data_IF_050784035235
#
_entry.id   IF_050784035235
#
_cell.length_a   1.000
_cell.length_b   1.000
_cell.length_c   1.000
_cell.angle_alpha   90.00
_cell.angle_beta   90.00
_cell.angle_gamma   90.00
#
_symmetry.space_group_name_H-M   'P 1'
#
loop_
_entity.id
_entity.type
_entity.pdbx_description
1 polymer ?
#
# COMPACT_ATOMS: atom_id res chain seq x y z
N UNK A 1 8.23 -0.51 -27.57
CA UNK A 1 7.70 0.04 -26.20
C UNK A 1 6.90 -1.62 -25.97
N UNK A 2 7.70 -2.25 -24.67
CA UNK A 2 7.21 -3.09 -24.04
C UNK A 2 5.79 -3.70 -23.43
N UNK A 3 5.05 -4.06 -23.88
CA UNK A 3 3.46 -4.14 -23.26
C UNK A 3 3.63 -4.29 -21.86
N UNK A 4 2.56 -3.61 -20.71
CA UNK A 4 2.54 -3.69 -19.66
C UNK A 4 1.89 -5.35 -19.70
N UNK A 5 2.72 -6.14 -18.33
CA UNK A 5 2.15 -7.02 -17.61
C UNK A 5 0.73 -6.92 -16.96
N UNK A 6 0.23 -8.02 -16.93
CA UNK A 6 -1.36 -8.17 -17.10
C UNK A 6 -1.10 -7.86 -14.98
N UNK A 7 -2.33 -7.42 -14.60
CA UNK A 7 -2.20 -6.98 -12.99
C UNK A 7 -1.93 -8.47 -12.05
N UNK A 8 -0.90 -8.30 -11.11
CA UNK A 8 -0.44 -9.27 -10.24
C UNK A 8 -1.72 -9.98 -9.19
N UNK A 9 -2.49 -11.07 -9.21
CA UNK A 9 -3.07 -11.49 -7.81
C UNK A 9 -2.45 -12.25 -6.76
N UNK A 10 -2.54 -11.04 -6.19
CA UNK A 10 -1.61 -11.20 -4.97
C UNK A 10 -2.92 -11.91 -3.41
N UNK A 11 -2.34 -13.67 -2.82
CA UNK A 11 -2.96 -14.06 -1.96
C UNK A 11 -2.40 -13.34 -0.36
N UNK A 12 -3.05 -12.71 -0.29
CA UNK A 12 -2.54 -12.17 1.25
C UNK A 12 -3.25 -12.86 2.63
N UNK A 13 -4.18 -13.83 1.86
CA UNK A 13 -4.09 -15.32 3.22
C UNK A 13 -3.09 -16.12 3.68
N UNK A 14 -2.74 -15.89 5.25
CA UNK A 14 -2.40 -16.66 5.90
C UNK A 14 -3.24 -17.78 5.90
N UNK A 15 -2.02 -18.93 5.86
CA UNK A 15 -2.81 -20.24 6.37
C UNK A 15 -3.05 -20.25 8.09
N UNK A 16 -3.69 -20.62 8.45
CA UNK A 16 -3.86 -20.95 10.07
C UNK A 16 -4.30 -20.21 10.99
N UNK A 17 -4.00 -19.88 12.47
CA UNK A 17 -5.04 -19.03 13.07
C UNK A 17 -4.18 -17.75 12.77
N UNK A 18 -5.03 -17.05 12.77
CA UNK A 18 -4.78 -15.26 12.17
C UNK A 18 -3.29 -15.06 13.66
N UNK A 19 -2.48 -14.69 13.44
CA UNK A 19 -1.44 -13.66 14.01
C UNK A 19 -1.19 -12.46 13.91
N UNK A 20 -1.34 -11.58 14.50
CA UNK A 20 -0.94 -10.22 14.43
C UNK A 20 0.79 -10.67 14.50
N UNK A 21 1.29 -10.67 13.47
CA UNK A 21 2.43 -10.03 12.44
C UNK A 21 3.14 -9.58 11.87
N UNK A 22 4.32 -9.18 11.73
CA UNK A 22 5.09 -8.15 10.51
C UNK A 22 4.95 -9.05 9.26
N UNK A 23 5.13 -10.29 9.06
CA UNK A 23 4.57 -11.10 8.12
C UNK A 23 5.78 -10.87 6.82
N UNK A 24 7.16 -10.44 7.20
CA UNK A 24 7.92 -9.83 6.20
C UNK A 24 8.99 -11.11 5.53
N UNK A 25 8.59 -10.93 4.07
CA UNK A 25 9.45 -11.40 3.40
C UNK A 25 10.66 -10.26 2.70
N UNK A 26 11.28 -11.39 1.93
CA UNK A 26 12.43 -10.19 1.12
C UNK A 26 12.46 -10.33 -0.46
N UNK A 27 12.51 -9.07 -1.29
CA UNK A 27 12.03 -9.30 -2.74
C UNK A 27 13.27 -8.92 -3.00
N UNK A 28 13.68 -9.01 -4.60
CA UNK A 28 14.85 -8.75 -5.16
C UNK A 28 14.51 -7.21 -5.34
N UNK A 29 15.75 -6.65 -6.12
CA UNK A 29 15.96 -5.30 -6.45
C UNK A 29 14.81 -4.62 -7.83
N UNK A 30 14.61 -5.55 -8.72
CA UNK A 30 13.68 -5.66 -9.74
C UNK A 30 12.40 -5.72 -9.34
N UNK A 31 12.07 -6.22 -8.30
CA UNK A 31 10.70 -6.57 -7.64
C UNK A 31 10.60 -5.31 -6.54
N UNK A 32 11.17 -4.19 -6.90
CA UNK A 32 11.03 -2.96 -5.52
C UNK A 32 9.58 -2.23 -6.06
N UNK A 33 9.19 -2.10 -7.38
CA UNK A 33 8.28 -1.39 -7.89
C UNK A 33 7.12 -2.55 -8.35
N UNK A 34 5.84 -2.45 -8.43
CA UNK A 34 4.87 -3.10 -9.69
C UNK A 34 4.48 -2.02 -10.50
N UNK A 35 4.85 -2.26 -12.36
CA UNK A 35 4.26 -2.09 -13.07
C UNK A 35 3.69 -2.67 -13.81
N UNK A 36 1.95 -2.58 -13.79
CA UNK A 36 1.09 -3.30 -14.39
C UNK A 36 -0.13 -2.47 -15.50
N UNK A 37 -0.78 -3.55 -15.94
CA UNK A 37 -1.57 -2.76 -17.14
C UNK A 37 -2.06 -1.41 -16.14
N UNK A 38 -3.04 -1.42 -14.98
CA UNK A 38 -3.60 -0.75 -14.58
C UNK A 38 -2.75 0.82 -14.54
N UNK A 39 -1.16 1.19 -15.01
CA UNK A 39 -0.43 2.03 -14.35
C UNK A 39 -1.14 3.21 -14.89
N UNK A 40 -1.37 3.15 -16.66
CA UNK A 40 -1.95 4.72 -17.20
C UNK A 40 -3.00 5.20 -15.83
N UNK A 41 -4.20 4.41 -15.69
CA UNK A 41 -4.84 4.80 -15.16
C UNK A 41 -5.48 5.00 -13.58
N UNK A 42 -4.17 4.44 -13.14
CA UNK A 42 -3.79 4.81 -11.73
C UNK A 42 -2.78 6.24 -11.51
N UNK A 43 -2.04 6.25 -12.44
CA UNK A 43 -1.05 7.34 -12.41
C UNK A 43 -1.75 8.81 -12.64
N UNK A 44 -2.76 8.62 -13.83
CA UNK A 44 -3.66 9.47 -14.24
C UNK A 44 -4.44 9.81 -12.91
N UNK A 45 -5.01 9.09 -11.80
CA UNK A 45 -5.62 9.50 -11.16
C UNK A 45 -4.79 9.88 -9.94
N UNK A 46 -3.28 9.81 -9.65
CA UNK A 46 -2.41 10.41 -8.69
C UNK A 46 -2.13 11.84 -9.21
N UNK A 47 -2.23 11.77 -10.48
CA UNK A 47 -1.96 13.45 -11.00
C UNK A 47 -3.16 14.18 -10.72
N UNK A 48 -4.64 13.62 -11.02
CA UNK A 48 -5.95 14.42 -10.43
C UNK A 48 -5.58 14.87 -9.24
N UNK A 49 -5.06 14.06 -8.40
CA UNK A 49 -4.79 14.32 -7.08
C UNK A 49 -4.20 15.15 -6.31
N UNK A 50 -3.37 14.84 -7.14
CA UNK A 50 -1.77 16.25 -6.85
C UNK A 50 -2.27 17.39 -7.20
N UNK A 51 -2.85 17.26 -8.28
CA UNK A 51 -3.35 18.82 -8.91
C UNK A 51 -4.76 19.42 -8.17
N UNK A 52 -5.62 18.73 -7.64
CA UNK A 52 -6.60 18.92 -6.55
C UNK A 52 -7.07 18.95 -5.33
N UNK A 53 -6.39 17.92 -4.81
CA UNK A 53 -6.15 17.85 -3.16
C UNK A 53 -4.74 17.84 -2.90
N UNK A 54 -4.00 18.71 -3.14
CA UNK A 54 -2.45 18.27 -3.18
C UNK A 54 -2.12 18.36 -1.60
N UNK A 55 -2.89 19.19 -0.63
CA UNK A 55 -2.41 19.47 0.72
C UNK A 55 -3.40 17.88 1.48
N UNK A 56 -4.05 17.44 0.60
CA UNK A 56 -4.42 15.98 1.41
C UNK A 56 -3.51 14.90 1.01
N UNK A 57 -2.94 15.15 -0.25
CA UNK A 57 -1.86 13.84 -0.60
C UNK A 57 -0.56 14.00 -0.22
N UNK A 58 0.21 15.19 -0.57
CA UNK A 58 1.63 15.62 -0.18
C UNK A 58 1.77 16.28 1.42
N UNK A 59 2.91 15.54 1.97
CA UNK A 59 2.85 16.43 3.10
C UNK A 59 4.49 16.31 3.33
N UNK A 60 5.90 16.79 4.03
CA UNK A 60 6.37 17.11 4.16
C UNK A 60 6.91 17.69 5.24
N UNK A 61 7.62 17.28 6.15
CA UNK A 61 8.00 17.95 7.95
C UNK A 61 9.86 18.65 7.40
N UNK A 62 10.34 19.56 8.01
CA UNK A 62 11.32 19.98 8.41
C UNK A 62 12.29 19.15 8.07
N UNK A 63 13.62 19.33 7.42
CA UNK A 63 15.19 17.73 8.12
C UNK A 63 14.41 16.60 7.08
N UNK A 64 13.81 16.64 5.95
CA UNK A 64 13.33 15.29 5.54
C UNK A 64 13.84 15.53 4.05
N UNK A 65 14.75 16.90 3.72
CA UNK A 65 14.59 17.53 2.13
C UNK A 65 16.32 16.49 1.66
N UNK A 66 16.84 16.00 2.61
CA UNK A 66 17.80 14.79 2.62
C UNK A 66 17.42 13.17 1.90
N UNK A 67 16.65 12.95 2.81
CA UNK A 67 15.80 11.86 2.65
C UNK A 67 14.82 11.45 1.42
N UNK A 68 14.21 12.53 1.06
CA UNK A 68 13.17 13.02 -0.26
C UNK A 68 14.40 12.95 -1.51
N UNK A 69 15.50 13.64 -1.51
CA UNK A 69 16.27 13.52 -2.37
C UNK A 69 16.55 12.31 -2.56
N UNK A 70 17.17 11.56 -1.67
CA UNK A 70 17.70 10.40 -2.11
C UNK A 70 16.66 9.28 -2.65
N UNK A 71 15.35 9.47 -1.99
CA UNK A 71 14.46 8.50 -2.29
C UNK A 71 14.00 8.96 -3.70
N UNK A 72 14.49 10.07 -4.49
CA UNK A 72 14.05 10.13 -5.89
C UNK A 72 14.72 9.38 -6.55
N UNK A 73 16.35 9.90 -6.15
CA UNK A 73 17.18 8.96 -6.59
C UNK A 73 17.49 7.42 -6.82
N UNK A 74 17.09 7.08 -5.99
CA UNK A 74 16.66 5.74 -5.88
C UNK A 74 15.69 5.11 -6.35
N UNK A 75 14.62 6.00 -6.59
CA UNK A 75 13.12 5.38 -7.56
C UNK A 75 13.63 5.52 -9.20
N UNK A 76 14.29 6.77 -9.63
CA UNK A 76 14.83 7.02 -10.46
C UNK A 76 15.63 6.09 -11.13
N UNK A 77 16.67 5.46 -10.43
CA UNK A 77 17.58 4.18 -10.62
C UNK A 77 17.22 3.05 -10.67
N UNK A 78 16.32 2.93 -10.16
CA UNK A 78 15.13 1.30 -10.19
C UNK A 78 14.90 1.23 -11.42
N UNK A 79 14.08 1.88 -11.57
CA UNK A 79 12.93 2.61 -12.83
C UNK A 79 13.75 2.31 -13.94
N UNK A 80 15.17 3.27 -14.32
CA UNK A 80 15.60 3.14 -15.54
C UNK A 80 16.75 2.04 -15.61
N UNK A 81 16.80 1.27 -14.48
CA UNK A 81 17.63 0.14 -15.03
C UNK A 81 16.61 -1.35 -14.83
N UNK A 82 15.62 -0.94 -14.53
CA UNK A 82 14.53 -2.59 -14.22
C UNK A 82 13.59 -2.49 -14.90
N UNK A 83 13.11 -1.06 -15.74
CA UNK A 83 12.38 -1.09 -16.81
C UNK A 83 12.62 0.45 -18.11
N UNK A 84 14.08 0.23 -18.60
CA UNK A 84 14.33 0.63 -19.71
C UNK A 84 13.55 0.68 -20.58
N UNK A 85 12.81 -0.11 -20.78
CA UNK A 85 11.47 0.37 -21.96
C UNK A 85 10.59 1.48 -22.09
N UNK A 86 10.47 1.88 -20.83
CA UNK A 86 9.62 2.54 -20.17
C UNK A 86 10.49 3.62 -19.56
N UNK A 87 11.33 3.85 -18.90
CA UNK A 87 11.82 4.96 -18.54
C UNK A 87 13.48 5.07 -18.91
N UNK A 88 13.61 6.70 -19.31
CA UNK A 88 14.97 6.90 -19.81
C UNK A 88 15.49 8.06 -19.18
N UNK A 89 16.37 8.31 -18.45
CA UNK A 89 17.35 9.67 -17.99
C UNK A 89 18.50 9.86 -18.98
N UNK A 90 18.00 11.27 -19.53
CA UNK A 90 19.22 11.76 -20.23
C UNK A 90 19.71 13.19 -19.44
N UNK A 91 21.08 13.00 -19.48
CA UNK A 91 21.45 14.79 -18.41
C UNK A 91 20.56 15.47 -17.79
N UNK A 92 19.98 14.59 -16.80
CA UNK A 92 19.09 14.61 -15.67
C UNK A 92 17.21 14.90 -15.85
N UNK A 93 16.99 14.87 -17.34
CA UNK A 93 15.66 14.74 -17.47
C UNK A 93 14.84 13.60 -17.73
N UNK A 94 14.49 13.00 -17.15
CA UNK A 94 13.62 11.77 -16.85
C UNK A 94 12.16 11.82 -17.77
N UNK A 95 12.40 10.93 -18.72
CA UNK A 95 11.11 10.74 -19.52
C UNK A 95 10.51 8.97 -19.00
N UNK A 96 8.95 9.34 -18.95
CA UNK A 96 8.36 8.03 -18.97
C UNK A 96 7.61 7.92 -20.24
N UNK A 97 7.76 7.08 -20.93
CA UNK A 97 7.14 6.66 -22.37
C UNK A 97 5.92 6.21 -22.14
N UNK A 98 5.48 5.77 -20.97
CA UNK A 98 4.17 5.15 -20.70
C UNK A 98 3.02 6.02 -21.16
N UNK A 99 3.43 7.21 -20.28
CA UNK A 99 2.63 8.49 -20.44
C UNK A 99 2.90 9.98 -20.92
N UNK A 100 4.12 9.62 -21.76
CA UNK A 100 4.58 10.97 -22.74
C UNK A 100 5.08 11.55 -21.65
N UNK A 101 4.76 11.76 -20.35
CA UNK A 101 5.55 12.79 -19.50
C UNK A 101 7.23 13.09 -19.07
N UNK A 102 7.50 14.16 -19.33
CA UNK A 102 9.16 14.06 -19.11
C UNK A 102 9.23 15.74 -17.83
N UNK A 103 10.12 15.31 -16.98
CA UNK A 103 10.71 16.10 -15.90
C UNK A 103 12.30 16.59 -15.66
N UNK A 104 12.01 17.41 -15.51
CA UNK A 104 13.79 18.11 -14.56
C UNK A 104 13.77 17.34 -13.38
N UNK A 105 15.27 16.64 -13.52
CA UNK A 105 15.12 16.24 -11.69
C UNK A 105 15.25 16.75 -10.98
N UNK A 106 16.08 18.27 -11.55
CA UNK A 106 16.87 19.61 -10.35
C UNK A 106 15.37 20.26 -10.02
N UNK A 107 14.10 20.26 -10.56
CA UNK A 107 13.27 21.53 -10.67
C UNK A 107 11.94 21.01 -9.87
N UNK A 108 11.36 19.56 -9.59
CA UNK A 108 10.70 19.71 -8.87
C UNK A 108 10.61 19.00 -7.58
N UNK A 109 9.60 19.18 -6.65
CA UNK A 109 10.02 18.26 -5.15
C UNK A 109 10.08 17.01 -4.98
N UNK A 110 11.11 16.36 -4.63
CA UNK A 110 11.46 15.39 -4.98
C UNK A 110 11.12 14.23 -4.33
N UNK A 111 10.09 14.00 -3.54
CA UNK A 111 9.10 13.00 -3.19
C UNK A 111 7.80 13.05 -3.85
N UNK A 112 7.35 14.21 -4.36
CA UNK A 112 6.40 14.40 -5.37
C UNK A 112 6.35 13.72 -6.51
N UNK A 113 7.87 13.97 -7.24
CA UNK A 113 7.83 13.67 -8.57
C UNK A 113 8.30 11.99 -8.22
N UNK A 114 8.96 11.60 -6.84
CA UNK A 114 8.74 10.17 -7.28
C UNK A 114 7.47 9.39 -7.23
N UNK A 115 6.61 9.51 -6.54
CA UNK A 115 5.19 9.51 -6.51
C UNK A 115 4.61 9.64 -7.64
N UNK A 116 5.29 10.48 -8.67
CA UNK A 116 4.30 10.27 -10.03
C UNK A 116 5.08 9.53 -11.08
N UNK A 117 6.11 8.97 -10.01
CA UNK A 117 6.36 7.42 -11.73
C UNK A 117 6.33 6.24 -11.11
N UNK A 118 5.37 5.95 -9.88
CA UNK A 118 5.41 4.28 -9.65
C UNK A 118 3.87 4.83 -8.93
N UNK A 119 3.35 3.48 -9.20
CA UNK A 119 1.49 3.47 -8.73
C UNK A 119 1.75 3.08 -6.81
N UNK A 120 2.73 2.99 -6.46
CA UNK A 120 2.95 2.81 -4.72
C UNK A 120 2.88 4.16 -4.27
N UNK A 121 2.28 4.62 -3.38
CA UNK A 121 2.23 5.69 -2.05
C UNK A 121 3.42 5.43 -1.79
N UNK A 122 4.19 6.50 -1.82
CA UNK A 122 5.48 6.65 -0.89
C UNK A 122 5.48 7.29 0.55
N UNK A 123 6.20 6.70 1.69
CA UNK A 123 6.48 7.03 2.74
C UNK A 123 7.72 6.95 3.47
N UNK A 124 8.27 8.70 3.87
CA UNK A 124 9.70 8.33 4.75
C UNK A 124 9.30 8.30 6.17
N UNK A 125 10.32 7.17 6.65
CA UNK A 125 10.28 7.19 8.36
C UNK A 125 11.67 7.57 8.53
N UNK A 126 11.79 9.04 9.39
CA UNK A 126 13.41 8.41 9.98
C UNK A 126 13.49 8.35 11.56
N UNK A 127 14.56 7.91 11.50
CA UNK A 127 14.57 7.50 12.72
C UNK A 127 15.10 8.84 13.77
N UNK A 128 14.37 8.83 15.01
CA UNK A 128 14.62 10.35 15.89
C UNK A 128 14.49 9.93 17.40
N UNK A 129 15.14 10.40 18.29
CA UNK A 129 15.51 10.09 19.53
C UNK A 129 14.03 9.49 19.81
N UNK A 130 12.61 10.24 19.40
CA UNK A 130 11.69 9.91 20.11
C UNK A 130 10.95 8.27 19.52
N UNK A 131 11.88 7.77 18.64
CA UNK A 131 11.76 6.86 18.04
C UNK A 131 11.59 7.02 16.20
N UNK A 132 11.44 5.92 15.25
CA UNK A 132 10.69 6.45 13.88
C UNK A 132 9.48 6.96 13.49
N UNK A 133 10.12 7.91 13.39
CA UNK A 133 9.17 9.11 12.92
C UNK A 133 8.86 9.45 11.04
N UNK A 134 7.18 9.36 10.83
CA UNK A 134 6.38 9.71 9.43
C UNK A 134 6.96 11.12 9.30
N UNK A 135 7.72 11.03 8.60
CA UNK A 135 8.33 12.25 8.09
C UNK A 135 7.90 13.34 6.52
N UNK A 136 7.67 12.35 5.96
CA UNK A 136 7.24 13.02 4.19
C UNK A 136 6.50 12.03 3.79
N UNK A 137 5.13 12.03 2.91
CA UNK A 137 4.34 11.44 2.36
C UNK A 137 3.71 11.91 1.33
N UNK A 138 4.27 11.47 0.42
CA UNK A 138 3.08 11.22 -1.40
C UNK A 138 2.46 10.17 -1.25
N UNK A 139 0.68 10.12 -0.86
CA UNK A 139 -0.15 9.16 -0.35
C UNK A 139 -1.74 9.52 -1.01
N UNK A 140 -1.45 8.99 -2.37
CA UNK A 140 -3.10 9.07 -3.76
C UNK A 140 -3.63 7.78 -3.03
N UNK A 141 -3.60 6.66 -2.13
CA UNK A 141 -4.15 5.95 -2.19
C UNK A 141 -4.24 4.98 -0.75
N UNK A 142 -4.83 6.00 -0.08
CA UNK A 142 -4.87 5.87 1.07
C UNK A 142 -6.00 4.41 1.80
N UNK A 143 -5.79 3.66 2.78
CA UNK A 143 -7.04 2.80 2.77
C UNK A 143 -7.40 3.18 4.56
N UNK A 144 -8.54 4.45 3.97
CA UNK A 144 -9.44 5.09 5.25
C UNK A 144 -8.62 5.72 6.49
N UNK A 145 -7.26 6.11 6.02
CA UNK A 145 -6.98 7.21 6.94
C UNK A 145 -6.65 8.27 6.01
N UNK A 146 -5.98 9.41 6.98
CA UNK A 146 -5.41 11.13 6.22
C UNK A 146 -4.02 11.15 6.24
N UNK A 147 -3.47 11.84 5.46
CA UNK A 147 -1.90 12.03 5.41
C UNK A 147 -1.76 13.04 6.45
N UNK A 148 -2.39 13.97 6.71
CA UNK A 148 -2.31 14.96 7.78
C UNK A 148 -2.48 14.67 8.98
N UNK A 149 -3.06 13.79 9.44
CA UNK A 149 -3.35 12.79 10.95
C UNK A 149 -2.17 12.22 11.53
N UNK A 150 -0.94 12.29 10.54
CA UNK A 150 0.11 11.09 10.80
C UNK A 150 0.73 11.55 10.74
N UNK A 151 1.14 12.96 9.74
CA UNK A 151 2.47 13.65 9.26
C UNK A 151 3.28 14.18 10.39
N UNK A 152 4.63 13.36 10.46
CA UNK A 152 5.52 14.42 11.93
C UNK A 152 5.24 13.56 12.96
N UNK A 153 4.10 12.53 12.95
CA UNK A 153 4.28 11.48 14.10
C UNK A 153 5.29 10.57 14.31
N UNK A 154 5.83 9.86 15.29
CA UNK A 154 6.19 8.77 15.74
C UNK A 154 5.27 7.14 15.25
N UNK A 155 5.45 5.94 14.90
CA UNK A 155 4.83 5.20 14.51
C UNK A 155 3.69 4.92 15.16
N UNK A 156 4.31 4.75 16.70
CA UNK A 156 3.65 4.11 17.70
C UNK A 156 1.99 4.96 17.85
N UNK A 157 2.62 6.34 17.34
CA UNK A 157 0.88 7.57 17.15
C UNK A 157 0.46 6.89 16.31
N UNK A 158 1.12 7.10 14.69
CA UNK A 158 0.38 6.54 13.50
C UNK A 158 -0.27 5.22 13.55
N UNK A 159 -0.05 4.77 14.30
CA UNK A 159 -0.63 3.14 14.23
C UNK A 159 -1.69 2.71 15.65
N UNK A 160 -1.36 3.94 16.40
CA UNK A 160 -2.25 3.59 17.76
C UNK A 160 -4.14 3.59 17.48
N UNK A 161 -4.87 3.86 16.32
CA UNK A 161 -6.02 3.20 15.80
C UNK A 161 -5.96 2.03 15.70
N UNK A 162 -4.98 1.37 15.25
CA UNK A 162 -4.88 -0.30 15.00
C UNK A 162 -4.80 -1.23 16.54
N UNK A 163 -6.10 -1.72 16.60
CA UNK A 163 -6.04 -2.52 17.65
C UNK A 163 -4.79 -3.60 17.84
N UNK A 164 -4.32 -3.81 19.12
CA UNK A 164 -2.97 -4.57 19.50
C UNK A 164 -1.79 -4.27 18.86
N UNK A 165 -1.76 -3.18 18.21
CA UNK A 165 -0.62 -2.65 17.76
C UNK A 165 0.10 -2.47 18.96
N UNK A 166 0.16 -1.55 19.94
CA UNK A 166 0.77 -1.13 20.65
C UNK A 166 1.35 -2.61 21.91
N UNK A 167 0.65 -3.37 21.90
CA UNK A 167 0.67 -4.86 22.85
C UNK A 167 2.08 -5.82 21.62
N UNK A 168 1.59 -5.87 20.33
CA UNK A 168 2.19 -6.73 19.51
C UNK A 168 3.14 -6.78 18.27
N UNK A 169 3.11 -5.52 18.13
CA UNK A 169 3.92 -4.68 16.71
C UNK A 169 4.84 -3.56 17.12
N UNK A 170 4.06 -2.71 18.06
CA UNK A 170 5.05 -1.22 18.33
C UNK A 170 6.74 -1.75 18.49
N UNK A 171 7.18 -3.00 19.61
CA UNK A 171 8.36 -2.67 19.65
C UNK A 171 9.42 -3.69 18.68
N UNK A 172 8.39 -4.63 17.75
CA UNK A 172 9.18 -5.15 16.63
C UNK A 172 9.15 -4.32 15.48
N UNK A 173 8.38 -3.21 15.42
CA UNK A 173 8.59 -2.38 14.07
C UNK A 173 9.37 -1.45 14.65
N UNK A 174 9.32 -0.50 15.71
CA UNK A 174 10.60 0.17 16.24
C UNK A 174 12.09 -0.67 16.28
N UNK A 175 12.17 -1.82 16.23
CA UNK A 175 13.76 -2.44 16.42
C UNK A 175 13.93 -3.02 14.64
N UNK A 176 13.04 -3.29 14.14
CA UNK A 176 13.13 -3.65 12.63
C UNK A 176 13.48 -2.08 11.87
N UNK A 177 12.90 -0.93 12.07
CA UNK A 177 13.19 0.06 11.42
C UNK A 177 14.44 1.05 11.75
N UNK A 178 15.04 0.16 12.58
CA UNK A 178 16.35 0.80 13.48
C UNK A 178 17.36 -0.03 12.65
N UNK A 179 17.25 -1.29 12.30
CA UNK A 179 18.25 -2.03 11.69
C UNK A 179 17.94 -3.18 10.14
N UNK A 180 16.88 -2.26 10.31
CA UNK A 180 17.02 -2.60 8.66
C UNK A 180 18.08 -2.49 7.82
N UNK A 181 18.96 -3.34 7.20
CA UNK A 181 20.18 -3.32 6.28
C UNK A 181 19.95 -2.44 4.90
N UNK A 182 20.70 -1.68 4.39
CA UNK A 182 20.54 -1.07 3.39
C UNK A 182 20.80 -2.29 2.13
N UNK A 183 20.47 -2.12 0.95
CA UNK A 183 20.43 -3.20 0.11
C UNK A 183 19.09 -4.72 -0.04
N UNK A 184 18.65 -4.36 0.82
CA UNK A 184 18.13 -5.06 1.12
C UNK A 184 16.49 -4.65 1.25
N UNK A 185 15.31 -4.74 0.68
CA UNK A 185 13.63 -4.86 0.51
C UNK A 185 12.97 -5.68 1.15
N UNK A 186 12.83 -5.44 2.39
CA UNK A 186 11.48 -5.88 2.95
C UNK A 186 10.02 -5.81 2.55
N UNK A 187 9.45 -6.87 2.24
CA UNK A 187 8.30 -6.88 1.81
C UNK A 187 7.00 -7.43 2.36
N UNK A 188 5.54 -7.18 2.81
CA UNK A 188 4.67 -7.63 3.61
C UNK A 188 3.12 -7.49 2.80
N UNK A 189 2.01 -8.47 2.67
CA UNK A 189 0.75 -8.18 1.91
C UNK A 189 0.13 -7.66 3.19
N UNK A 190 -1.22 -6.69 3.34
CA UNK A 190 -2.28 -6.23 4.36
C UNK A 190 -3.08 -6.67 3.79
N UNK A 191 -4.52 -6.74 4.03
CA UNK A 191 -5.50 -6.96 3.03
C UNK A 191 -6.70 -6.30 3.99
N UNK A 192 -7.83 -6.13 3.67
CA UNK A 192 -9.08 -5.62 4.17
C UNK A 192 -10.36 -6.03 2.76
N UNK A 193 -11.45 -5.99 3.19
CA UNK A 193 -12.70 -6.45 2.36
C UNK A 193 -13.40 -5.24 2.58
N UNK A 194 -13.90 -4.62 1.53
CA UNK A 194 -14.12 -3.06 1.35
C UNK A 194 -15.35 -3.51 0.35
N UNK A 195 -16.46 -2.36 0.58
CA UNK A 195 -17.80 -2.22 -0.22
C UNK A 195 -17.52 -0.68 -1.07
N UNK A 196 -16.49 -0.25 -1.29
CA UNK A 196 -16.02 1.04 -2.06
C UNK A 196 -14.62 0.62 -3.19
N UNK A 197 -14.96 0.04 -4.38
CA UNK A 197 -13.49 -0.23 -5.02
C UNK A 197 -12.69 1.28 -4.91
N UNK A 198 -13.35 2.40 -4.98
CA UNK A 198 -12.08 3.42 -4.57
C UNK A 198 -10.90 3.63 -4.31
N UNK A 199 -9.62 3.96 -4.93
CA UNK A 199 -8.76 4.13 -4.44
C UNK A 199 -8.32 4.80 -3.74
N UNK A 200 -8.83 5.85 -3.91
CA UNK A 200 -8.86 7.16 -2.15
C UNK A 200 -9.54 7.55 -1.60
N UNK A 201 -9.73 6.73 -0.60
CA UNK A 201 -10.44 6.51 0.56
C UNK A 201 -9.39 6.95 1.93
N UNK A 202 -10.05 8.54 1.89
CA UNK A 202 -9.52 9.07 3.51
C UNK A 202 -10.22 9.24 4.59
N UNK A 203 -11.22 8.26 4.39
CA UNK A 203 -11.78 8.28 6.00
C UNK A 203 -13.20 6.51 5.51
N UNK A 204 -13.87 6.16 6.42
CA UNK A 204 -14.69 5.21 6.53
C UNK A 204 -14.50 4.47 7.81
N UNK A 205 -13.24 4.19 8.32
CA UNK A 205 -13.44 3.29 9.24
C UNK A 205 -13.49 3.31 10.54
N UNK A 206 -14.25 2.08 11.25
CA UNK A 206 -15.19 1.94 12.49
C UNK A 206 -16.73 1.94 11.89
N UNK A 207 -17.09 1.44 10.56
CA UNK A 207 -18.50 1.95 10.49
C UNK A 207 -18.89 0.31 10.94
N UNK A 208 -19.78 0.40 11.99
CA UNK A 208 -20.66 -0.55 12.27
C UNK A 208 -21.87 -0.76 11.82
N UNK A 209 -22.29 0.01 11.33
CA UNK A 209 -24.25 0.34 11.00
C UNK A 209 -24.47 -0.67 9.67
N UNK A 210 -25.22 -1.78 9.69
CA UNK A 210 -25.34 -2.77 8.25
C UNK A 210 -25.55 -2.16 7.26
N UNK A 211 -25.39 -2.54 6.20
CA UNK A 211 -25.27 -2.38 4.66
C UNK A 211 -26.26 -3.55 4.09
N UNK A 212 -27.73 -2.97 4.34
CA UNK A 212 -28.66 -4.17 3.55
C UNK A 212 -28.24 -3.91 1.97
N UNK A 213 -28.00 -3.10 1.92
CA UNK A 213 -27.23 -3.47 -0.31
C UNK A 213 -26.55 -4.55 -0.21
N UNK A 214 -25.70 -4.97 0.76
CA UNK A 214 -25.17 -6.22 0.74
C UNK A 214 -25.59 -6.98 1.04
N UNK A 215 -26.45 -8.33 0.02
CA UNK A 215 -26.23 -9.73 0.15
C UNK A 215 -25.70 -10.63 0.25
N UNK A 216 -25.96 -12.13 0.31
CA UNK A 216 -25.42 -12.96 0.42
C UNK A 216 -25.58 -13.88 -1.17
N UNK A 217 -26.73 -12.56 -1.87
CA UNK A 217 -25.99 -13.09 -3.44
C UNK A 217 -25.41 -11.96 -4.22
N UNK A 218 -25.43 -11.02 -3.92
CA UNK A 218 -24.63 -10.29 -4.46
C UNK A 218 -23.03 -9.73 -3.92
N UNK A 219 -22.66 -10.29 -2.44
CA UNK A 219 -21.36 -9.76 -1.88
C UNK A 219 -20.00 -10.05 -2.46
N UNK A 220 -19.68 -11.12 -3.81
CA UNK A 220 -19.07 -11.65 -4.73
C UNK A 220 -19.00 -10.26 -5.60
N UNK A 221 -19.46 -9.65 -5.87
CA UNK A 221 -19.56 -8.04 -6.82
C UNK A 221 -19.75 -6.72 -6.41
N UNK A 222 -20.25 -6.70 -5.15
CA UNK A 222 -20.30 -5.34 -4.05
C UNK A 222 -19.29 -5.10 -2.98
N UNK A 223 -18.20 -6.92 -3.19
CA UNK A 223 -17.36 -6.59 -1.99
C UNK A 223 -16.00 -7.08 -2.68
N UNK A 224 -14.85 -5.76 -2.20
CA UNK A 224 -13.69 -6.14 -2.73
C UNK A 224 -12.45 -6.26 -2.09
N UNK A 225 -11.73 -7.53 -2.28
CA UNK A 225 -10.77 -7.43 -1.57
C UNK A 225 -9.36 -6.79 -1.87
N UNK A 226 -9.13 -5.84 -0.84
CA UNK A 226 -7.91 -4.72 -0.97
C UNK A 226 -6.98 -5.35 -0.19
N UNK A 227 -5.84 -5.23 -1.34
CA UNK A 227 -4.74 -5.62 -0.60
C UNK A 227 -3.58 -4.82 -0.93
N UNK A 228 -2.64 -4.21 0.41
CA UNK A 228 -1.60 -2.97 0.34
C UNK A 228 -0.41 -4.35 0.43
N UNK A 229 0.61 -4.49 -0.95
CA UNK A 229 1.92 -4.47 -1.12
C UNK A 229 2.54 -3.36 -0.69
N UNK A 230 3.43 -3.66 0.42
CA UNK A 230 3.81 -2.89 1.23
C UNK A 230 5.61 -3.28 1.77
N UNK A 231 5.94 -2.00 1.10
CA UNK A 231 7.66 -2.67 0.65
C UNK A 231 8.77 -1.27 1.75
N UNK A 232 9.66 -1.71 2.33
CA UNK A 232 10.57 -0.98 3.65
C UNK A 232 11.79 -1.36 2.59
N UNK A 233 12.86 -0.35 2.58
CA UNK A 233 14.12 0.39 1.86
C UNK A 233 14.87 0.98 2.70
N UNK A 234 16.03 0.60 3.11
CA UNK A 234 16.70 1.72 3.84
C UNK A 234 17.06 2.57 3.04
N UNK A 235 17.51 3.84 2.76
CA UNK A 235 17.94 4.93 2.12
C UNK A 235 19.45 4.86 2.83
N UNK A 236 20.50 4.78 2.10
CA UNK A 236 22.13 4.65 2.68
C UNK A 236 22.63 5.73 3.08
N UNK A 237 22.41 6.93 2.16
CA UNK A 237 22.94 8.30 2.89
C UNK A 237 22.12 8.74 4.30
N UNK A 238 20.74 9.09 3.91
CA UNK A 238 19.70 9.78 4.93
C UNK A 238 19.52 8.79 6.19
N UNK A 239 19.80 7.49 6.27
CA UNK A 239 19.77 6.11 7.18
C UNK A 239 18.07 6.36 7.43
N UNK A 240 16.83 6.81 6.30
CA UNK A 240 15.60 6.85 5.99
C UNK A 240 14.93 5.29 6.06
N UNK A 241 13.80 5.14 6.29
CA UNK A 241 13.14 4.05 5.45
C UNK A 241 12.27 4.58 4.85
N UNK A 242 12.21 4.25 3.03
CA UNK A 242 11.30 4.46 2.14
C UNK A 242 10.27 3.32 2.53
N UNK A 243 8.79 3.69 2.68
CA UNK A 243 7.93 2.81 2.90
C UNK A 243 7.12 3.00 1.63
N UNK A 244 7.28 1.93 0.64
CA UNK A 244 5.85 1.40 -0.53
C UNK A 244 5.23 0.74 -0.29
N UNK A 245 3.63 1.60 -0.51
CA UNK A 245 2.30 0.80 -0.58
C UNK A 245 1.93 0.88 -2.15
N UNK A 246 1.82 -0.37 -2.97
CA UNK A 246 1.21 -0.37 -3.70
C UNK A 246 -0.38 -1.31 -3.44
N UNK A 247 -1.43 -0.37 -3.71
CA UNK A 247 -2.71 -0.63 -3.68
C UNK A 247 -3.55 -1.67 -4.81
N UNK A 248 -3.91 -3.41 -4.10
CA UNK A 248 -5.06 -3.58 -5.76
C UNK A 248 -6.12 -3.30 -5.03
N UNK A 249 -7.15 -3.95 -5.96
CA UNK A 249 -8.48 -3.85 -5.32
C UNK A 249 -9.40 -4.71 -6.61
N UNK A 250 -9.59 -5.64 -5.81
CA UNK A 250 -10.08 -7.16 -6.70
C UNK A 250 -11.76 -7.27 -6.20
N UNK A 251 -12.38 -7.30 -7.54
CA UNK A 251 -13.74 -8.12 -7.29
C UNK A 251 -13.85 -9.20 -6.18
N UNK A 252 -14.35 -9.07 -5.59
CA UNK A 252 -14.23 -10.67 -4.46
C UNK A 252 -14.49 -11.92 -5.53
N UNK A 253 -15.33 -11.77 -6.38
CA UNK A 253 -15.91 -13.38 -6.92
C UNK A 253 -14.68 -13.42 -7.37
N UNK A 254 -13.87 -12.71 -8.32
CA UNK A 254 -12.30 -13.13 -8.90
C UNK A 254 -11.19 -13.34 -8.27
N UNK A 255 -10.69 -13.30 -6.69
CA UNK A 255 -9.80 -13.84 -5.53
C UNK A 255 -10.29 -14.34 -4.39
N UNK A 256 -11.69 -14.90 -4.64
CA UNK A 256 -11.74 -15.60 -3.49
C UNK A 256 -11.10 -17.06 -3.64
N UNK A 257 -10.21 -16.95 -1.97
CA UNK A 257 -9.81 -18.52 -1.85
C UNK A 257 -10.35 -19.40 -0.98
N UNK A 258 -10.22 -20.36 -0.99
CA UNK A 258 -10.57 -21.10 0.58
C UNK A 258 -10.04 -21.04 2.00
N UNK A 259 -9.02 -20.18 1.72
CA UNK A 259 -8.62 -20.04 3.20
C UNK A 259 -9.41 -18.47 3.70
N UNK A 260 -10.37 -17.71 3.04
CA UNK A 260 -10.62 -16.64 3.17
C UNK A 260 -12.00 -16.60 3.87
N UNK A 261 -12.78 -17.36 3.97
CA UNK A 261 -13.80 -17.58 4.88
C UNK A 261 -13.22 -18.04 6.84
N UNK A 262 -12.06 -18.24 6.18
CA UNK A 262 -11.45 -19.15 7.72
C UNK A 262 -10.62 -17.84 8.36
N UNK A 263 -9.85 -17.17 7.44
CA UNK A 263 -9.50 -15.88 7.91
C UNK A 263 -10.62 -14.79 8.68
N UNK A 264 -11.28 -14.61 7.66
CA UNK A 264 -12.50 -13.82 8.29
C UNK A 264 -13.31 -14.15 9.79
N UNK A 265 -13.63 -14.96 10.09
CA UNK A 265 -13.87 -15.82 11.06
C UNK A 265 -13.23 -15.97 12.08
N UNK A 266 -11.27 -16.09 11.90
CA UNK A 266 -10.81 -15.89 13.03
C UNK A 266 -10.09 -14.47 13.40
N UNK A 267 -10.75 -13.39 12.36
CA UNK A 267 -10.61 -12.34 12.83
C UNK A 267 -10.79 -11.77 14.49
N UNK A 268 -10.18 -10.87 15.25
CA UNK A 268 -10.38 -10.73 16.55
C UNK A 268 -11.35 -10.10 16.48
N UNK A 269 -12.66 -9.47 17.27
CA UNK A 269 -13.41 -8.99 17.08
C UNK A 269 -12.73 -6.85 17.45
N UNK A 270 -12.25 -6.50 17.48
CA UNK A 270 -11.50 -5.56 17.33
C UNK A 270 -11.00 -4.98 16.26
N UNK A 271 -10.23 -6.05 15.73
CA UNK A 271 -9.67 -5.72 14.38
C UNK A 271 -11.14 -6.24 13.19
N UNK A 272 -12.32 -6.45 13.69
CA UNK A 272 -12.81 -6.37 12.50
C UNK A 272 -13.94 -5.46 12.91
N UNK A 273 -14.08 -4.69 13.77
CA UNK A 273 -14.58 -3.73 13.92
C UNK A 273 -13.93 -2.10 13.24
N UNK A 274 -12.46 -2.39 13.36
CA UNK A 274 -11.52 -1.37 12.88
C UNK A 274 -11.95 -1.49 10.88
N UNK A 275 -11.69 -2.48 10.73
CA UNK A 275 -11.54 -2.80 9.09
C UNK A 275 -13.34 -2.87 8.82
N UNK A 276 -14.49 -2.43 9.54
CA UNK A 276 -15.55 -2.11 9.25
C UNK A 276 -16.54 -3.09 8.94
N UNK A 277 -16.11 -4.39 8.97
CA UNK A 277 -16.61 -5.82 8.91
C UNK A 277 -18.03 -6.29 9.45
N UNK A 278 -18.69 -5.36 10.94
CA UNK A 278 -19.92 -4.95 11.40
C UNK A 278 -20.79 -5.21 9.84
N UNK A 279 -20.30 -3.95 9.06
CA UNK A 279 -21.10 -3.53 8.21
C UNK A 279 -21.75 -5.02 7.20
N UNK A 280 -20.84 -5.43 7.08
CA UNK A 280 -21.23 -6.98 5.66
C UNK A 280 -20.81 -8.06 5.94
N UNK A 281 -20.16 -8.17 7.42
CA UNK A 281 -20.05 -9.73 7.23
C UNK A 281 -20.81 -11.05 7.54
N UNK A 282 -21.94 -10.78 8.02
CA UNK A 282 -22.96 -11.72 7.66
C UNK A 282 -23.19 -12.41 6.09
N UNK A 283 -23.13 -11.22 5.27
CA UNK A 283 -23.67 -11.30 4.26
C UNK A 283 -22.35 -11.83 3.33
N UNK A 284 -21.20 -11.62 3.50
CA UNK A 284 -19.61 -12.02 3.08
C UNK A 284 -19.31 -13.67 3.56
N UNK A 285 -19.88 -13.62 5.04
CA UNK A 285 -19.79 -15.11 5.50
C UNK A 285 -20.87 -16.03 4.86
N UNK A 286 -21.83 -15.73 4.62
CA UNK A 286 -23.11 -16.48 3.78
C UNK A 286 -22.49 -16.90 2.11
N UNK A 287 -22.22 -15.74 1.73
CA UNK A 287 -21.57 -15.96 0.66
C UNK A 287 -20.69 -16.61 -0.31
N UNK A 288 -18.93 -16.90 1.00
CA UNK A 288 -17.96 -17.53 1.07
C UNK A 288 -18.38 -18.89 1.27
N UNK A 289 -19.81 -19.04 2.24
CA UNK A 289 -19.93 -20.36 2.55
C UNK A 289 -20.51 -21.27 1.37
N UNK A 290 -21.18 -20.66 0.53
CA UNK A 290 -22.10 -21.17 -1.07
C UNK A 290 -20.80 -20.92 -2.03
N UNK A 291 -19.69 -20.66 -1.92
CA UNK A 291 -18.72 -20.59 -2.82
C UNK A 291 -17.75 -21.66 -2.67
N UNK A 292 -17.46 -22.13 -1.37
CA UNK A 292 -16.65 -22.95 -1.14
C UNK A 292 -16.55 -24.37 -1.28
N UNK A 293 -17.35 -24.21 -2.28
CA UNK A 293 -17.23 -26.25 -2.70
C UNK A 293 -17.34 -26.34 -3.75
N UNK A 294 -17.42 -24.72 -4.73
CA UNK A 294 -17.58 -24.67 -6.09
C UNK A 294 -16.13 -24.41 -6.14
N UNK A 295 -15.07 -23.61 -5.98
CA UNK A 295 -13.63 -22.80 -5.95
C UNK A 295 -12.57 -23.11 -6.57
N UNK A 296 -12.28 -22.82 -7.92
CA UNK A 296 -10.93 -23.16 -8.59
C UNK A 296 -10.14 -22.06 -7.66
N UNK A 297 -9.00 -22.27 -7.05
CA UNK A 297 -7.58 -21.12 -6.52
C UNK A 297 -7.51 -20.75 -7.42
N UNK A 298 -7.88 -18.87 -7.27
CA UNK A 298 -7.08 -18.58 -8.46
C UNK A 298 -5.47 -18.11 -8.46
N UNK A 299 -4.96 -18.05 -7.44
CA UNK A 299 -3.88 -18.09 -6.94
C UNK A 299 -2.79 -19.28 -7.42
N UNK A 300 -3.49 -20.12 -7.47
CA UNK A 300 -2.52 -21.51 -8.49
C UNK A 300 -1.79 -22.10 -7.14
N UNK A 301 -2.61 -22.73 -6.21
CA UNK A 301 -1.35 -23.58 -5.18
C UNK A 301 -1.98 -24.97 -5.06
#
# INVERSE_FOLDING_TARGET
>A
MRALPEETLHDPIERGPYRMAMGLTVVPDQDWFEIDALYPAEMAEKRRLLAEQHADVFAATSGSDVARAEALAMVVANLTTHHPDWFSNTDGTLANHLTGETWDLGAAEPLELAGRLVQEDLCIVQNRPEGPVFTAGVLCFPSRWRLNEKIGRPLTEVHAPVPLYADRLAGPVDRFMRHLKPGRIANRLNWSILDDPALFQPAGKWRSERNDAITAQNAGDTLFLRVERQTLRRLPNSGAVLFGIRVHVYPLHRVCSPGLAAAVRALPEAVSHYKSFPAFRSALLAWLDRMGSAYTDPFGN
#
